data_IF_103378850788
#
_entry.id   IF_103378850788
#
_cell.length_a   1.000
_cell.length_b   1.000
_cell.length_c   1.000
_cell.angle_alpha   90.00
_cell.angle_beta   90.00
_cell.angle_gamma   90.00
#
_symmetry.space_group_name_H-M   'P 1'
#
loop_
_entity.id
_entity.type
_entity.pdbx_description
1 polymer ?
#
# COMPACT_ATOMS: atom_id res chain seq x y z
N UNK A 1 36.35 68.10 -42.21
CA UNK A 1 36.00 68.05 -41.04
C UNK A 1 34.92 67.77 -39.98
N UNK A 2 35.74 66.51 -39.59
CA UNK A 2 35.84 66.20 -37.95
C UNK A 2 34.67 66.67 -37.22
N UNK A 3 34.42 65.07 -36.01
CA UNK A 3 34.21 64.85 -34.79
C UNK A 3 32.62 64.27 -35.04
N UNK A 4 32.36 63.36 -34.54
CA UNK A 4 32.01 62.04 -33.04
C UNK A 4 31.51 62.70 -32.13
N UNK A 5 30.16 61.92 -31.81
CA UNK A 5 29.91 61.79 -31.10
C UNK A 5 28.50 60.49 -31.23
N UNK A 6 29.21 59.50 -29.94
CA UNK A 6 28.94 57.93 -29.72
C UNK A 6 27.42 58.03 -29.36
N UNK A 7 26.34 57.67 -29.60
CA UNK A 7 25.47 57.22 -28.52
C UNK A 7 24.85 55.51 -28.57
N UNK A 8 25.92 54.79 -27.70
CA UNK A 8 25.48 53.89 -27.15
C UNK A 8 24.30 53.84 -26.05
N UNK A 9 22.70 53.09 -26.02
CA UNK A 9 22.14 52.85 -25.27
C UNK A 9 21.58 51.47 -25.26
N UNK A 10 21.67 50.99 -24.24
CA UNK A 10 21.93 49.01 -24.23
C UNK A 10 20.49 49.19 -23.45
N UNK A 11 19.69 48.23 -24.47
CA UNK A 11 18.41 47.72 -24.24
C UNK A 11 18.56 46.59 -23.51
N UNK A 12 18.80 46.18 -22.72
CA UNK A 12 19.10 45.07 -21.72
C UNK A 12 17.70 44.66 -20.88
N UNK A 13 16.89 44.89 -20.82
CA UNK A 13 16.09 44.71 -19.43
C UNK A 13 14.60 44.24 -20.33
N UNK A 14 14.05 42.61 -19.25
CA UNK A 14 12.79 42.63 -19.50
C UNK A 14 12.29 41.32 -20.09
N UNK A 15 13.29 40.29 -19.99
CA UNK A 15 13.03 39.00 -19.64
C UNK A 15 12.32 38.30 -18.51
N UNK A 16 11.32 39.04 -18.10
CA UNK A 16 10.41 39.04 -17.09
C UNK A 16 9.74 37.96 -16.97
N UNK A 17 11.22 36.56 -16.53
CA UNK A 17 10.19 35.55 -16.13
C UNK A 17 9.90 35.24 -14.81
N UNK A 18 8.31 35.78 -15.21
CA UNK A 18 7.59 35.50 -13.78
C UNK A 18 7.66 33.98 -13.00
N UNK A 19 8.72 34.10 -12.17
CA UNK A 19 8.95 32.98 -11.21
C UNK A 19 7.14 32.05 -11.22
N UNK A 20 7.06 31.17 -11.64
CA UNK A 20 5.66 30.47 -11.37
C UNK A 20 6.01 29.80 -10.10
N UNK A 21 5.28 30.45 -8.87
CA UNK A 21 5.46 29.33 -7.86
C UNK A 21 5.58 28.37 -8.25
N UNK A 22 6.73 27.33 -7.59
CA UNK A 22 6.19 25.51 -8.14
C UNK A 22 5.09 25.41 -7.14
N UNK A 23 4.58 24.28 -7.62
CA UNK A 23 3.11 24.14 -6.95
C UNK A 23 3.76 23.23 -5.24
N UNK A 24 3.27 23.71 -4.27
CA UNK A 24 4.18 22.51 -3.09
C UNK A 24 3.62 21.11 -3.72
N UNK A 25 4.84 20.13 -3.77
CA UNK A 25 5.56 18.93 -4.03
C UNK A 25 4.62 18.32 -2.58
N UNK A 26 3.74 18.27 -2.38
CA UNK A 26 3.15 17.70 -0.97
C UNK A 26 3.99 16.20 -0.54
N UNK A 27 5.14 16.30 -0.20
CA UNK A 27 5.88 15.23 0.55
C UNK A 27 5.28 13.88 0.43
N UNK A 28 4.82 12.79 -0.12
CA UNK A 28 4.31 11.65 0.32
C UNK A 28 4.19 11.06 1.31
N UNK A 29 3.74 10.61 2.52
CA UNK A 29 3.43 10.14 3.73
C UNK A 29 4.94 8.59 3.46
N UNK A 30 5.98 8.66 4.60
CA UNK A 30 6.60 7.72 4.16
C UNK A 30 7.03 6.77 5.79
N UNK A 31 6.78 5.51 5.96
CA UNK A 31 7.42 4.56 6.86
C UNK A 31 8.95 4.78 6.85
N UNK A 32 9.51 5.37 7.49
CA UNK A 32 10.89 5.80 7.46
C UNK A 32 12.39 4.49 8.22
N UNK A 33 11.52 4.90 9.72
CA UNK A 33 12.67 4.27 10.60
C UNK A 33 11.68 2.89 11.23
N UNK A 34 12.49 1.96 12.18
CA UNK A 34 12.08 0.79 12.64
C UNK A 34 10.86 1.05 13.07
N UNK A 35 9.92 -0.03 13.09
CA UNK A 35 8.66 -0.32 13.95
C UNK A 35 8.85 -1.56 14.69
N UNK A 36 8.82 -1.92 15.92
CA UNK A 36 9.30 -2.21 16.84
C UNK A 36 7.47 -2.79 17.22
N UNK A 37 7.58 -4.31 17.65
CA UNK A 37 6.26 -4.51 17.73
C UNK A 37 6.63 -6.11 18.97
N UNK A 38 6.11 -5.43 20.30
CA UNK A 38 6.49 -6.05 21.69
C UNK A 38 5.18 -7.62 21.27
N UNK A 39 5.52 -8.47 21.07
CA UNK A 39 4.93 -9.89 20.64
C UNK A 39 5.08 -10.40 22.55
N UNK A 40 4.20 -10.43 23.28
CA UNK A 40 3.84 -11.32 24.56
C UNK A 40 3.60 -12.82 24.27
N UNK A 41 4.67 -13.38 24.57
CA UNK A 41 5.03 -15.12 24.30
C UNK A 41 3.98 -15.72 24.98
N UNK A 42 3.53 -15.16 26.43
CA UNK A 42 2.69 -15.64 27.91
C UNK A 42 1.54 -15.17 27.98
N UNK A 43 0.61 -14.22 27.08
CA UNK A 43 -0.27 -13.50 27.10
C UNK A 43 -0.99 -14.26 25.83
N UNK A 44 -1.65 -15.20 26.13
CA UNK A 44 -2.59 -15.88 25.71
C UNK A 44 -4.16 -14.27 24.95
N UNK A 45 -3.98 -13.97 23.92
CA UNK A 45 -4.63 -13.53 22.79
C UNK A 45 -4.76 -11.93 23.51
N UNK A 46 -3.58 -11.15 24.28
CA UNK A 46 -3.48 -10.24 24.13
C UNK A 46 -3.17 -9.20 22.67
N UNK A 47 -3.39 -8.20 22.58
CA UNK A 47 -3.32 -7.42 21.52
C UNK A 47 -1.78 -7.35 21.51
N UNK A 48 -1.32 -7.48 20.18
CA UNK A 48 0.06 -6.65 19.77
C UNK A 48 0.27 -5.27 19.73
N UNK A 49 1.51 -5.29 20.74
CA UNK A 49 1.25 -3.67 20.49
C UNK A 49 2.95 -3.23 19.69
N UNK A 50 2.26 -2.16 18.87
CA UNK A 50 2.95 -1.90 17.24
C UNK A 50 3.58 -0.13 17.73
N UNK A 51 5.33 -0.14 18.39
CA UNK A 51 5.54 1.04 18.65
C UNK A 51 6.58 1.70 17.43
N UNK A 52 6.15 3.19 16.86
CA UNK A 52 7.33 3.64 16.08
C UNK A 52 8.11 4.85 16.89
N UNK A 53 9.53 4.70 17.07
CA UNK A 53 10.12 5.42 17.42
C UNK A 53 10.07 7.10 16.65
N UNK A 54 10.44 8.08 17.26
CA UNK A 54 10.55 9.19 16.71
C UNK A 54 11.65 9.48 15.17
N UNK A 55 10.40 9.77 14.14
CA UNK A 55 11.46 9.49 13.05
C UNK A 55 10.62 8.18 12.27
N UNK A 56 10.13 7.65 12.81
CA UNK A 56 9.74 6.33 12.32
C UNK A 56 8.70 6.33 10.94
N UNK A 57 7.86 7.47 10.83
CA UNK A 57 7.22 8.03 10.20
C UNK A 57 7.19 9.65 9.88
N UNK A 58 7.50 9.61 8.87
CA UNK A 58 7.78 11.00 8.22
C UNK A 58 6.43 11.68 7.60
N UNK A 59 6.25 12.63 7.66
CA UNK A 59 5.19 13.26 6.51
C UNK A 59 3.36 12.71 6.93
N UNK A 60 3.16 12.41 7.75
CA UNK A 60 2.33 11.19 7.97
C UNK A 60 1.13 11.71 9.16
N UNK A 61 -0.29 11.75 8.97
CA UNK A 61 -1.17 12.23 10.46
C UNK A 61 -1.38 10.45 11.05
N UNK A 62 -1.64 9.93 10.41
CA UNK A 62 -2.22 8.32 10.70
C UNK A 62 -0.96 6.86 10.20
N UNK A 63 -1.10 5.95 10.62
CA UNK A 63 -0.58 4.94 10.31
C UNK A 63 -1.71 3.95 10.72
N UNK A 64 -1.80 3.62 9.47
CA UNK A 64 -2.80 2.41 8.99
C UNK A 64 -2.36 0.96 9.35
N UNK A 65 -2.97 -0.11 10.02
CA UNK A 65 -2.30 -1.68 10.31
C UNK A 65 -3.49 -2.69 10.53
N UNK A 66 -2.88 -3.67 9.65
CA UNK A 66 -4.33 -4.69 9.12
C UNK A 66 -3.01 -5.54 9.77
N UNK A 67 -3.44 -6.71 10.21
CA UNK A 67 -3.51 -8.35 10.03
C UNK A 67 -3.75 -9.00 9.20
N UNK A 68 -2.82 -9.44 8.41
CA UNK A 68 -3.74 -10.10 6.86
C UNK A 68 -4.12 -11.62 7.59
N UNK A 69 -3.73 -12.25 8.39
CA UNK A 69 -3.60 -13.68 8.88
C UNK A 69 -4.85 -13.45 9.65
N UNK A 70 -5.89 -12.40 9.86
CA UNK A 70 -6.84 -12.63 10.78
C UNK A 70 -7.89 -11.44 10.08
N UNK A 71 -9.04 -11.71 10.71
CA UNK A 71 -10.73 -11.33 9.91
C UNK A 71 -11.02 -9.76 10.63
N UNK A 72 -9.92 -9.20 11.51
CA UNK A 72 -10.37 -7.87 12.14
C UNK A 72 -10.24 -6.64 11.21
N UNK A 73 -10.85 -5.72 11.65
CA UNK A 73 -10.95 -4.23 10.69
C UNK A 73 -9.63 -3.86 11.37
N UNK A 74 -9.11 -3.20 10.01
CA UNK A 74 -7.26 -2.53 10.19
C UNK A 74 -7.70 -1.59 11.35
N UNK A 75 -6.46 -1.15 12.20
CA UNK A 75 -6.73 -0.26 13.40
C UNK A 75 -5.66 0.62 12.73
N UNK A 76 -6.33 1.82 13.10
CA UNK A 76 -5.50 3.25 13.03
C UNK A 76 -4.85 4.14 14.06
N UNK A 77 -3.97 4.91 14.40
CA UNK A 77 -3.59 5.33 15.10
C UNK A 77 -2.94 6.57 14.61
N UNK A 78 -2.56 7.92 15.61
CA UNK A 78 -2.15 9.08 15.26
C UNK A 78 -0.59 8.39 15.10
N UNK A 79 0.26 9.73 14.39
CA UNK A 79 1.59 9.87 14.09
C UNK A 79 1.79 11.43 15.40
N UNK A 80 2.66 10.94 15.88
CA UNK A 80 2.95 12.28 16.71
C UNK A 80 4.05 13.20 16.02
N UNK A 81 4.27 14.49 16.57
CA UNK A 81 4.72 16.10 15.63
C UNK A 81 6.52 15.51 15.23
N UNK A 82 6.77 14.07 15.77
CA UNK A 82 8.27 13.91 15.70
C UNK A 82 8.18 12.41 15.05
N UNK A 83 7.50 12.04 14.52
CA UNK A 83 6.92 10.88 13.70
C UNK A 83 6.86 9.59 14.58
N UNK A 84 6.34 9.69 15.74
CA UNK A 84 6.23 8.28 16.47
C UNK A 84 4.78 7.99 16.49
N UNK A 85 4.69 6.93 16.66
CA UNK A 85 3.47 6.55 16.87
C UNK A 85 2.95 5.30 18.30
N UNK A 86 2.16 4.60 18.38
CA UNK A 86 1.44 3.68 19.20
C UNK A 86 0.32 3.22 19.07
N UNK A 87 0.28 1.50 18.54
CA UNK A 87 -1.02 0.87 18.08
C UNK A 87 -1.01 -0.42 18.57
N UNK A 88 -2.36 -0.59 18.86
CA UNK A 88 -2.48 -2.19 19.29
C UNK A 88 -3.09 -2.81 18.19
N UNK A 89 -3.11 -3.98 17.86
CA UNK A 89 -3.61 -4.88 16.66
C UNK A 89 -3.87 -6.26 17.51
N UNK A 90 -4.96 -6.80 17.24
CA UNK A 90 -5.20 -8.42 17.28
C UNK A 90 -4.02 -8.58 16.52
N UNK A 91 -3.50 -9.66 16.99
CA UNK A 91 -2.09 -10.47 16.14
C UNK A 91 -1.13 -11.53 16.84
N UNK A 92 -0.78 -12.71 16.51
CA UNK A 92 -0.21 -13.51 17.27
C UNK A 92 1.09 -13.59 16.76
N UNK A 93 2.62 -14.22 17.64
CA UNK A 93 3.82 -14.53 16.53
C UNK A 93 3.51 -15.39 14.82
N UNK A 94 4.13 -14.75 14.28
CA UNK A 94 4.65 -15.52 12.54
C UNK A 94 3.42 -15.09 11.82
N UNK A 95 2.20 -14.17 12.49
CA UNK A 95 1.01 -13.24 11.72
C UNK A 95 1.39 -12.35 11.05
N UNK A 96 1.22 -11.92 9.26
CA UNK A 96 1.47 -10.81 8.51
C UNK A 96 1.09 -9.79 9.26
N UNK A 97 1.41 -8.87 9.16
CA UNK A 97 0.82 -7.27 9.64
C UNK A 97 1.37 -6.54 7.86
N UNK A 98 0.39 -5.68 7.76
CA UNK A 98 0.33 -4.67 6.86
C UNK A 98 0.56 -3.36 7.29
N UNK A 99 1.63 -2.32 7.07
CA UNK A 99 1.57 -1.62 7.92
C UNK A 99 1.60 0.06 6.46
N UNK A 100 0.51 1.10 6.92
CA UNK A 100 1.07 2.15 5.83
C UNK A 100 1.09 3.37 6.73
N UNK A 101 1.62 4.51 6.53
CA UNK A 101 1.90 6.32 6.82
C UNK A 101 0.77 6.56 5.92
N UNK A 102 -0.40 7.40 6.27
CA UNK A 102 -1.30 8.31 5.63
C UNK A 102 -1.38 9.67 6.37
N UNK A 103 -2.06 10.50 4.75
CA UNK A 103 -2.22 11.78 5.07
C UNK A 103 -2.84 12.21 4.11
N UNK A 104 -4.53 12.54 4.26
CA UNK A 104 -5.70 12.76 3.73
C UNK A 104 -5.45 11.79 2.63
N UNK A 105 -5.70 11.96 1.40
CA UNK A 105 -5.90 10.91 0.51
C UNK A 105 -4.29 9.90 -0.15
N UNK A 106 -3.44 10.47 1.08
CA UNK A 106 -2.07 10.48 0.32
C UNK A 106 -1.69 9.30 1.29
N UNK A 107 -0.87 7.89 0.69
CA UNK A 107 -0.47 7.05 0.89
C UNK A 107 0.96 6.23 1.09
N UNK A 108 1.68 6.30 1.68
CA UNK A 108 2.87 5.21 1.52
C UNK A 108 2.94 3.92 1.21
N UNK A 109 3.42 3.21 0.21
CA UNK A 109 3.84 1.85 0.16
C UNK A 109 3.21 1.38 1.02
N UNK A 110 2.14 -0.19 0.90
CA UNK A 110 2.13 -1.03 2.36
C UNK A 110 3.73 -1.21 2.65
N UNK A 111 3.98 -1.59 3.77
CA UNK A 111 5.02 -2.63 4.30
C UNK A 111 4.24 -3.76 4.82
N UNK A 112 4.65 -5.03 4.30
CA UNK A 112 4.38 -6.20 5.01
C UNK A 112 5.10 -6.63 6.45
N UNK A 113 5.02 -7.00 7.19
CA UNK A 113 6.12 -7.13 8.59
C UNK A 113 5.89 -8.66 9.06
N UNK A 114 6.23 -9.34 9.24
CA UNK A 114 6.14 -10.90 9.85
C UNK A 114 6.10 -10.33 11.98
N UNK A 115 5.39 -10.34 12.57
CA UNK A 115 5.13 -10.92 14.01
C UNK A 115 6.51 -11.44 14.25
N UNK A 116 7.37 -11.29 14.86
CA UNK A 116 8.60 -12.23 15.35
C UNK A 116 8.75 -11.96 17.12
N UNK A 117 9.69 -12.64 17.74
CA UNK A 117 10.11 -12.47 18.97
C UNK A 117 10.45 -10.86 19.30
N UNK A 118 9.38 -10.29 19.78
CA UNK A 118 10.19 -8.77 20.32
C UNK A 118 10.69 -8.05 19.22
N UNK A 119 10.17 -8.07 17.99
CA UNK A 119 10.69 -7.52 16.72
C UNK A 119 9.60 -7.72 15.78
N UNK A 120 9.55 -6.55 14.96
CA UNK A 120 8.82 -6.77 13.24
C UNK A 120 10.35 -7.34 12.37
N UNK A 121 9.81 -8.40 11.77
CA UNK A 121 10.76 -8.34 10.55
C UNK A 121 9.96 -8.40 9.39
N UNK A 122 10.99 -8.10 8.04
CA UNK A 122 10.40 -8.00 6.87
C UNK A 122 9.52 -9.28 6.64
N UNK A 123 8.46 -9.08 6.00
CA UNK A 123 7.72 -10.57 5.24
C UNK A 123 8.59 -11.21 4.06
N UNK A 124 8.89 -12.09 4.18
CA UNK A 124 10.06 -12.74 2.84
C UNK A 124 9.03 -12.88 1.51
N UNK A 125 9.45 -12.29 0.52
CA UNK A 125 9.32 -12.12 -0.78
C UNK A 125 10.26 -13.11 -1.71
N UNK A 126 10.20 -14.54 -1.97
CA UNK A 126 10.64 -15.03 -2.78
C UNK A 126 10.56 -14.80 -4.17
N UNK A 127 9.26 -14.32 -4.77
CA UNK A 127 9.13 -14.44 -5.92
C UNK A 127 9.27 -13.05 -6.81
N UNK A 128 9.63 -11.77 -5.84
CA UNK A 128 9.70 -10.78 -5.57
C UNK A 128 10.40 -10.31 -6.87
N UNK A 129 11.48 -11.24 -7.84
CA UNK A 129 12.06 -11.04 -8.96
C UNK A 129 11.42 -11.43 -9.94
N UNK A 130 10.50 -11.98 -9.83
CA UNK A 130 10.00 -12.99 -11.26
C UNK A 130 7.70 -13.13 -11.10
N UNK A 131 7.44 -12.80 -10.09
CA UNK A 131 6.43 -12.85 -10.01
C UNK A 131 5.83 -11.13 -9.26
N UNK A 132 5.07 -10.38 -10.27
CA UNK A 132 4.67 -8.82 -10.55
C UNK A 132 3.17 -8.84 -9.99
N UNK A 133 3.05 -8.34 -9.07
CA UNK A 133 1.75 -7.96 -9.08
C UNK A 133 1.39 -6.22 -8.12
N UNK A 134 0.85 -5.68 -8.37
CA UNK A 134 0.23 -4.17 -7.73
C UNK A 134 -0.26 -4.87 -6.18
N UNK A 135 0.28 -4.00 -4.95
CA UNK A 135 -0.07 -4.31 -3.78
C UNK A 135 -1.03 -3.53 -3.28
N UNK A 136 -1.56 -2.49 -4.19
CA UNK A 136 -2.77 -2.28 -4.20
C UNK A 136 -3.42 -1.81 -5.28
N UNK A 137 -5.17 -1.40 -5.34
CA UNK A 137 -5.87 -1.56 -6.53
C UNK A 137 -6.81 -0.32 -6.00
N UNK A 138 -6.68 0.77 -6.54
CA UNK A 138 -7.98 1.71 -6.67
C UNK A 138 -8.72 1.48 -7.42
N UNK A 139 -10.07 1.36 -7.02
CA UNK A 139 -11.56 1.04 -7.66
C UNK A 139 -12.33 2.49 -7.59
N UNK A 140 -12.99 2.84 -8.93
CA UNK A 140 -13.49 4.08 -8.60
C UNK A 140 -14.71 4.00 -7.56
N UNK A 141 -15.52 5.10 -7.18
CA UNK A 141 -16.23 5.08 -6.83
C UNK A 141 -17.29 4.68 -7.38
N UNK A 142 -18.12 4.21 -6.97
CA UNK A 142 -19.41 3.65 -7.21
C UNK A 142 -20.41 4.37 -5.99
N UNK A 143 -22.07 4.80 -6.36
CA UNK A 143 -23.14 4.90 -5.60
C UNK A 143 -23.22 3.53 -5.43
N UNK A 144 -24.26 3.75 -3.92
CA UNK A 144 -24.65 2.62 -3.39
C UNK A 144 -25.57 1.99 -4.42
N UNK A 145 -25.30 0.23 -4.90
CA UNK A 145 -25.66 -1.06 -5.49
C UNK A 145 -25.41 -1.03 -6.89
N UNK A 146 -24.83 0.02 -7.16
CA UNK A 146 -24.08 0.17 -8.38
C UNK A 146 -22.80 -0.58 -8.44
N UNK A 147 -21.95 -0.88 -9.65
CA UNK A 147 -20.62 -1.54 -9.51
C UNK A 147 -19.97 -0.60 -10.51
N UNK A 148 -18.67 -0.89 -9.97
CA UNK A 148 -17.23 0.01 -10.33
C UNK A 148 -16.49 -1.42 -10.08
N UNK A 149 -15.48 -1.34 -10.94
CA UNK A 149 -14.39 -2.95 -11.33
C UNK A 149 -12.74 -2.04 -11.77
N UNK A 150 -12.05 -2.66 -10.55
CA UNK A 150 -10.34 -2.58 -11.60
C UNK A 150 -9.67 -3.58 -11.87
N UNK A 151 -9.11 -3.73 -12.68
CA UNK A 151 -7.95 -5.20 -12.79
C UNK A 151 -6.53 -5.13 -11.99
N UNK A 152 -6.15 -6.18 -11.60
CA UNK A 152 -4.77 -5.77 -11.35
C UNK A 152 -3.84 -7.32 -12.24
N UNK A 153 -3.02 -6.68 -13.00
CA UNK A 153 -2.31 -8.02 -13.71
C UNK A 153 -1.33 -9.17 -12.66
N UNK A 154 -1.44 -10.08 -12.78
CA UNK A 154 -0.53 -11.28 -12.34
C UNK A 154 0.57 -11.37 -13.62
N UNK A 155 1.50 -10.96 -13.28
CA UNK A 155 2.56 -10.74 -14.35
C UNK A 155 3.85 -11.58 -13.83
N UNK A 156 3.66 -12.82 -14.67
CA UNK A 156 4.87 -13.69 -14.27
C UNK A 156 5.88 -13.95 -15.52
N UNK A 157 7.18 -14.03 -15.09
CA UNK A 157 8.15 -14.33 -15.86
C UNK A 157 9.56 -15.35 -14.83
N UNK A 158 8.78 -16.35 -13.99
CA UNK A 158 9.28 -17.33 -13.63
C UNK A 158 10.07 -18.26 -14.27
N UNK A 159 11.05 -18.78 -14.31
CA UNK A 159 11.29 -19.98 -15.33
C UNK A 159 10.91 -20.72 -14.96
N UNK A 160 10.33 -21.43 -13.96
CA UNK A 160 9.41 -22.45 -13.91
C UNK A 160 7.72 -22.07 -13.47
N UNK A 161 6.62 -22.93 -13.87
CA UNK A 161 5.26 -22.72 -13.77
C UNK A 161 5.19 -22.18 -12.49
N UNK A 162 4.27 -21.26 -12.37
CA UNK A 162 3.27 -20.32 -11.43
C UNK A 162 1.94 -21.36 -10.85
N UNK A 163 2.28 -22.03 -9.66
CA UNK A 163 1.41 -22.52 -9.43
C UNK A 163 0.25 -21.67 -8.02
N UNK A 164 -1.12 -21.01 -8.47
CA UNK A 164 -1.91 -20.08 -7.39
C UNK A 164 -2.76 -21.33 -7.28
N UNK A 165 -3.20 -21.55 -5.93
CA UNK A 165 -3.92 -22.49 -5.09
C UNK A 165 -5.17 -21.84 -4.81
N UNK A 166 -5.23 -20.11 -4.35
CA UNK A 166 -6.09 -19.90 -3.76
C UNK A 166 -6.18 -18.75 -4.34
N UNK A 167 -7.29 -17.87 -4.35
CA UNK A 167 -7.48 -16.21 -4.37
C UNK A 167 -8.56 -15.77 -3.36
N UNK A 168 -8.65 -14.95 -2.81
CA UNK A 168 -9.69 -15.08 -1.78
C UNK A 168 -9.59 -13.17 -0.81
N UNK A 169 -10.45 -12.88 -0.97
CA UNK A 169 -10.46 -11.71 0.23
C UNK A 169 -10.17 -12.12 1.70
N UNK A 170 -9.64 -11.36 2.20
CA UNK A 170 -9.02 -11.51 3.53
C UNK A 170 -9.94 -11.96 4.80
N UNK A 171 -11.28 -11.34 4.63
CA UNK A 171 -12.12 -11.24 5.60
C UNK A 171 -13.61 -11.06 4.35
N UNK A 172 -14.56 -11.47 5.43
CA UNK A 172 -15.70 -11.54 4.38
C UNK A 172 -16.41 -9.87 3.78
N UNK A 173 -16.38 -9.54 3.03
CA UNK A 173 -16.96 -8.10 2.17
C UNK A 173 -17.46 -8.55 1.89
N UNK A 174 -19.23 -8.59 1.43
CA UNK A 174 -19.98 -9.04 0.03
C UNK A 174 -19.99 -7.67 -0.81
N UNK A 175 -19.25 -6.91 -0.29
CA UNK A 175 -19.26 -5.56 -1.18
C UNK A 175 -18.47 -6.14 -3.01
N UNK A 176 -17.21 -7.10 -2.18
CA UNK A 176 -15.95 -7.42 -3.48
C UNK A 176 -16.49 -8.40 -4.00
N UNK A 177 -16.19 -8.39 -5.28
CA UNK A 177 -16.31 -9.85 -6.26
C UNK A 177 -15.23 -9.97 -6.72
N UNK A 178 -14.56 -11.45 -6.67
CA UNK A 178 -13.38 -11.46 -7.46
C UNK A 178 -13.46 -12.34 -8.55
N UNK A 179 -13.10 -11.70 -9.78
CA UNK A 179 -13.25 -12.26 -11.45
C UNK A 179 -12.35 -12.60 -12.04
N UNK A 180 -12.60 -13.10 -13.24
CA UNK A 180 -11.17 -13.54 -14.07
C UNK A 180 -9.86 -14.47 -13.89
N UNK A 181 -9.06 -14.70 -13.46
CA UNK A 181 -8.39 -15.63 -13.26
C UNK A 181 -8.54 -16.52 -11.82
N UNK A 182 -9.23 -17.39 -11.98
CA UNK A 182 -9.78 -18.44 -10.54
C UNK A 182 -9.01 -19.15 -10.21
N UNK A 183 -8.35 -19.63 -8.75
CA UNK A 183 -7.72 -20.53 -8.83
C UNK A 183 -8.52 -21.68 -8.19
N UNK A 184 -7.91 -23.16 -8.30
CA UNK A 184 -6.89 -23.46 -8.36
C UNK A 184 -6.38 -23.28 -9.68
N UNK A 185 -5.16 -22.66 -10.32
CA UNK A 185 -4.39 -22.80 -11.45
C UNK A 185 -2.82 -22.31 -11.47
N UNK A 186 -2.66 -22.93 -12.39
CA UNK A 186 -1.26 -23.50 -13.30
C UNK A 186 -0.91 -22.15 -14.05
N UNK A 187 -0.14 -20.82 -14.36
CA UNK A 187 0.40 -20.07 -15.37
C UNK A 187 1.86 -20.50 -15.88
N UNK A 188 1.44 -20.84 -16.38
CA UNK A 188 2.71 -21.04 -17.80
C UNK A 188 3.97 -20.17 -17.33
N UNK A 189 5.57 -20.30 -18.08
CA UNK A 189 6.32 -19.70 -17.98
C UNK A 189 6.16 -18.67 -18.69
N UNK A 190 6.15 -17.08 -18.43
CA UNK A 190 5.78 -15.95 -19.30
C UNK A 190 4.46 -15.72 -19.68
N UNK A 191 3.46 -16.68 -19.22
CA UNK A 191 1.67 -16.20 -19.06
C UNK A 191 1.88 -15.20 -18.38
N UNK A 192 0.20 -14.38 -18.42
CA UNK A 192 -0.01 -13.53 -17.11
C UNK A 192 -1.45 -13.74 -16.94
N UNK A 193 -1.90 -13.45 -15.75
CA UNK A 193 -3.32 -13.78 -15.49
C UNK A 193 -3.98 -12.19 -15.31
N UNK A 194 -5.16 -12.01 -14.98
CA UNK A 194 -5.49 -10.63 -14.99
C UNK A 194 -7.04 -11.49 -13.60
N UNK A 195 -6.81 -10.28 -12.69
CA UNK A 195 -7.49 -10.60 -11.50
C UNK A 195 -8.65 -9.36 -11.39
N UNK A 196 -9.72 -9.18 -11.98
CA UNK A 196 -11.00 -8.66 -11.89
C UNK A 196 -11.68 -8.31 -10.46
N UNK A 197 -11.76 -7.03 -9.76
CA UNK A 197 -11.95 -6.55 -8.68
C UNK A 197 -13.53 -6.04 -9.11
N UNK A 198 -14.89 -6.27 -8.80
CA UNK A 198 -15.86 -5.73 -9.01
C UNK A 198 -16.43 -5.43 -7.17
N UNK A 199 -16.50 -3.82 -6.62
CA UNK A 199 -16.92 -3.00 -5.70
C UNK A 199 -18.27 -2.93 -6.45
N UNK A 200 -19.33 -3.26 -5.08
CA UNK A 200 -20.82 -3.31 -5.02
C UNK A 200 -20.93 -2.40 -3.76
N UNK A 201 -21.31 -0.94 -3.33
CA UNK A 201 -20.92 -0.42 -2.04
C UNK A 201 -22.66 -0.64 -1.70
N UNK A 202 -22.57 -1.26 -0.52
CA UNK A 202 -24.06 -0.79 -0.05
C UNK A 202 -24.84 0.41 0.59
N UNK A 203 -23.56 1.14 1.06
CA UNK A 203 -23.68 2.70 1.95
C UNK A 203 -22.64 3.35 1.16
N UNK A 204 -22.60 4.52 1.86
CA UNK A 204 -21.37 5.74 1.50
C UNK A 204 -20.51 6.01 2.00
N UNK A 205 -19.93 4.54 3.18
CA UNK A 205 -18.50 4.70 3.74
C UNK A 205 -18.18 3.91 3.13
N UNK A 206 -16.63 4.12 2.60
CA UNK A 206 -15.62 3.92 1.55
C UNK A 206 -14.76 2.58 2.43
N UNK A 207 -15.22 1.07 2.32
CA UNK A 207 -14.50 -0.09 2.41
C UNK A 207 -12.70 -0.45 2.31
N UNK A 208 -11.85 -0.61 2.81
CA UNK A 208 -10.94 -1.16 2.54
C UNK A 208 -11.05 -2.51 2.93
N UNK A 209 -10.33 -3.31 1.93
CA UNK A 209 -10.36 -4.83 1.53
C UNK A 209 -8.72 -5.66 1.41
N UNK A 210 -8.84 -6.60 1.71
CA UNK A 210 -7.59 -7.24 0.92
C UNK A 210 -7.57 -8.38 0.17
N UNK A 211 -6.97 -8.34 -0.78
CA UNK A 211 -7.16 -9.94 -1.52
C UNK A 211 -5.65 -10.66 -1.69
N UNK A 212 -6.02 -11.61 -1.32
CA UNK A 212 -4.54 -13.11 -1.07
C UNK A 212 -4.76 -13.63 -1.87
N UNK A 213 -3.66 -13.71 -2.39
CA UNK A 213 -3.08 -14.70 -3.85
C UNK A 213 -2.13 -15.39 -2.91
N UNK A 214 -2.50 -16.63 -2.56
CA UNK A 214 -1.77 -17.85 -2.54
C UNK A 214 -0.76 -18.55 -3.16
N UNK A 215 0.33 -19.04 -2.90
CA UNK A 215 1.37 -19.65 -4.31
C UNK A 215 2.28 -20.94 -3.44
N UNK A 216 1.86 -21.74 -4.40
CA UNK A 216 3.02 -22.86 -4.05
C UNK A 216 3.62 -23.27 -4.69
N UNK A 217 3.68 -22.77 -5.77
CA UNK A 217 5.04 -23.05 -6.73
C UNK A 217 5.46 -21.98 -7.86
N UNK A 218 6.39 -21.68 -7.89
CA UNK A 218 8.00 -22.22 -7.40
C UNK A 218 8.37 -22.56 -6.02
N UNK A 219 7.93 -21.17 -5.27
CA UNK A 219 7.99 -21.46 -3.83
C UNK A 219 6.91 -20.64 -3.38
N UNK A 220 6.90 -21.33 -1.86
CA UNK A 220 5.59 -21.03 -1.40
C UNK A 220 5.40 -19.52 -1.11
N UNK A 221 4.61 -18.70 -1.33
CA UNK A 221 4.57 -17.37 -0.98
C UNK A 221 3.33 -16.54 -0.99
N UNK A 222 2.60 -15.87 0.14
CA UNK A 222 1.34 -15.22 -0.30
C UNK A 222 1.51 -13.74 -0.50
N UNK A 223 0.73 -13.12 -1.87
CA UNK A 223 0.87 -11.63 -1.87
C UNK A 223 -0.65 -11.31 -1.31
N UNK A 224 -0.11 -10.07 -0.42
CA UNK A 224 -1.35 -9.09 -0.26
C UNK A 224 -2.00 -8.51 -1.34
N UNK A 225 -2.72 -7.78 -1.61
CA UNK A 225 -3.66 -6.75 -2.73
C UNK A 225 -4.70 -6.02 -1.68
N UNK A 226 -3.94 -4.76 -1.69
CA UNK A 226 -4.55 -3.69 -0.66
C UNK A 226 -5.95 -3.26 -1.50
N UNK A 227 -7.23 -3.43 -1.70
CA UNK A 227 -8.58 -3.27 -2.32
C UNK A 227 -9.03 -1.55 -1.45
N UNK A 228 -8.91 -0.37 -1.94
CA UNK A 228 -9.40 0.41 -1.38
C UNK A 228 -10.03 1.39 -2.70
N UNK A 229 -11.15 2.33 -2.12
CA UNK A 229 -11.67 3.65 -2.76
C UNK A 229 -11.25 4.55 -2.34
N UNK A 230 -10.74 5.76 -3.32
CA UNK A 230 -10.46 6.93 -3.28
C UNK A 230 -11.16 7.43 -1.94
N UNK A 231 -10.63 7.75 -0.93
CA UNK A 231 -11.46 8.86 0.25
C UNK A 231 -11.67 7.74 0.89
N UNK A 232 -11.36 6.28 0.83
CA UNK A 232 -11.38 5.88 2.13
C UNK A 232 -10.37 5.95 3.32
N UNK A 233 -10.73 6.53 4.42
CA UNK A 233 -9.77 6.36 5.94
C UNK A 233 -8.48 5.42 5.77
#
# INVERSE_FOLDING_TARGET
MRWLAVLLVACAAGCGVNPIPEPPFERPPALAGDVVGAVCDVCDGAPLELTGAPGSVTDADVVWAMNLDGTAPPVVAPVAGDGSFALDIDGLRGNELRLQARRGALRSEPVDLIAASGALEPSPRPLAGCFEVERELALPEAAAGAASSSAVALAHFCGAPLAIDRIALRAPAPEYSLEGTAAPVVLEAGSAGELRVVYRPTGAAAREEVALIEVSSPEVFRRAVTLFVPGAP
#
